data_IF_989452931358
#
_entry.id   IF_989452931358
#
_cell.length_a   1.000
_cell.length_b   1.000
_cell.length_c   1.000
_cell.angle_alpha   90.00
_cell.angle_beta   90.00
_cell.angle_gamma   90.00
#
_symmetry.space_group_name_H-M   'P 1'
#
loop_
_entity.id
_entity.type
_entity.pdbx_description
1 polymer ?
#
# COMPACT_ATOMS: atom_id res chain seq x y z
N UNK A 1 -7.17 -26.10 -15.27
CA UNK A 1 -7.81 -25.29 -13.97
C UNK A 1 -6.90 -24.22 -13.23
N UNK A 2 -6.64 -23.00 -14.06
CA UNK A 2 -5.58 -22.31 -12.89
C UNK A 2 -6.12 -21.63 -11.72
N UNK A 3 -6.22 -22.35 -11.17
CA UNK A 3 -6.50 -22.06 -9.67
C UNK A 3 -5.66 -21.09 -9.31
N UNK A 4 -5.45 -19.52 -10.16
CA UNK A 4 -4.78 -18.49 -9.62
C UNK A 4 -5.47 -17.26 -8.45
N UNK A 5 -4.72 -17.72 -7.19
CA UNK A 5 -5.38 -16.98 -6.17
C UNK A 5 -5.84 -15.40 -6.28
N UNK A 6 -5.69 -14.95 -7.37
CA UNK A 6 -6.20 -13.73 -7.50
C UNK A 6 -7.47 -13.21 -7.03
N UNK A 7 -8.78 -14.21 -6.97
CA UNK A 7 -9.96 -14.24 -7.29
C UNK A 7 -10.69 -13.74 -5.90
N UNK A 8 -9.54 -14.60 -4.57
CA UNK A 8 -9.51 -14.87 -3.66
C UNK A 8 -10.15 -13.51 -2.16
N UNK A 9 -9.91 -12.03 -3.19
CA UNK A 9 -10.33 -10.83 -2.44
C UNK A 9 -11.78 -10.39 -2.69
N UNK A 10 -12.15 -10.89 -3.76
CA UNK A 10 -13.65 -10.63 -4.18
C UNK A 10 -14.26 -12.01 -3.42
N UNK A 11 -13.96 -13.32 -3.76
CA UNK A 11 -14.99 -14.21 -3.23
C UNK A 11 -15.44 -13.60 -1.30
N UNK A 12 -14.29 -13.32 -0.89
CA UNK A 12 -13.99 -12.92 0.77
C UNK A 12 -15.08 -11.83 0.91
N UNK A 13 -15.11 -10.76 0.36
CA UNK A 13 -15.55 -9.35 -0.11
C UNK A 13 -17.18 -9.81 -0.44
N UNK A 14 -17.49 -10.83 -1.00
CA UNK A 14 -18.98 -11.19 -1.25
C UNK A 14 -19.70 -11.91 0.14
N UNK A 15 -18.67 -12.51 0.83
CA UNK A 15 -19.16 -13.08 2.08
C UNK A 15 -19.28 -12.44 3.57
N UNK A 16 -18.75 -11.25 3.47
CA UNK A 16 -18.47 -10.66 4.45
C UNK A 16 -18.73 -9.46 4.40
N UNK A 17 -19.46 -8.35 5.58
CA UNK A 17 -19.67 -6.67 5.25
C UNK A 17 -18.51 -5.75 5.88
N UNK A 18 -17.58 -6.70 6.19
CA UNK A 18 -15.82 -5.87 6.55
C UNK A 18 -15.58 -5.54 5.06
N UNK A 19 -14.86 -4.77 5.44
CA UNK A 19 -13.80 -3.86 4.79
C UNK A 19 -12.67 -4.92 4.16
N UNK A 20 -12.87 -5.40 2.85
CA UNK A 20 -11.60 -6.67 2.21
C UNK A 20 -10.50 -5.41 1.23
N UNK A 21 -9.44 -5.84 1.79
CA UNK A 21 -8.38 -5.24 1.40
C UNK A 21 -7.25 -6.20 0.36
N UNK A 22 -7.16 -6.06 -1.12
CA UNK A 22 -6.51 -7.25 -1.44
C UNK A 22 -4.81 -6.59 -2.15
N UNK A 23 -4.37 -7.50 -1.58
CA UNK A 23 -3.00 -7.35 -2.16
C UNK A 23 -2.01 -8.34 -3.68
N UNK A 24 -2.08 -8.02 -4.50
CA UNK A 24 -1.81 -8.47 -5.65
C UNK A 24 -0.22 -8.87 -5.54
N UNK A 25 -0.08 -10.33 -5.81
CA UNK A 25 1.17 -10.88 -6.03
C UNK A 25 2.15 -10.66 -7.26
N UNK A 26 3.33 -10.59 -7.53
CA UNK A 26 4.04 -11.12 -8.31
C UNK A 26 4.25 -12.05 -9.16
N UNK A 27 3.55 -12.06 -9.74
CA UNK A 27 3.53 -14.25 -10.32
C UNK A 27 4.07 -13.87 -11.82
N UNK A 28 3.38 -13.02 -12.86
CA UNK A 28 4.14 -12.96 -14.28
C UNK A 28 3.40 -11.35 -14.27
N UNK A 29 4.18 -10.52 -15.84
CA UNK A 29 3.98 -9.60 -16.45
C UNK A 29 4.33 -8.74 -15.56
N UNK A 30 4.93 -9.00 -14.75
CA UNK A 30 5.10 -7.77 -13.66
C UNK A 30 4.13 -7.17 -12.95
N UNK A 31 3.10 -8.69 -12.61
CA UNK A 31 2.38 -8.27 -11.51
C UNK A 31 0.75 -7.91 -12.22
N UNK A 32 0.80 -7.23 -13.19
CA UNK A 32 -0.50 -6.98 -13.78
C UNK A 32 -1.53 -7.11 -14.09
N UNK A 33 -1.38 -8.52 -14.55
CA UNK A 33 -2.34 -9.77 -14.31
C UNK A 33 -2.80 -9.59 -13.08
N UNK A 34 -2.32 -10.13 -12.07
CA UNK A 34 -3.04 -9.81 -10.30
C UNK A 34 -3.57 -8.85 -10.18
N UNK A 35 -2.98 -7.41 -10.73
CA UNK A 35 -3.85 -6.09 -10.37
C UNK A 35 -5.49 -6.06 -11.07
N UNK A 36 -5.39 -6.64 -12.35
CA UNK A 36 -6.27 -6.75 -13.21
C UNK A 36 -7.49 -7.47 -12.63
N UNK A 37 -7.37 -8.96 -11.81
CA UNK A 37 -7.83 -9.89 -11.64
C UNK A 37 -8.66 -9.56 -10.14
N UNK A 38 -8.00 -8.13 -9.34
CA UNK A 38 -8.91 -7.50 -7.83
C UNK A 38 -9.34 -6.40 -7.95
N UNK A 39 -8.95 -5.66 -8.92
CA UNK A 39 -9.56 -4.38 -9.52
C UNK A 39 -10.99 -3.94 -9.50
N UNK A 40 -11.42 -5.10 -11.23
CA UNK A 40 -12.58 -4.85 -11.51
C UNK A 40 -13.55 -6.01 -10.70
N UNK A 41 -13.87 -5.79 -9.82
CA UNK A 41 -15.10 -5.78 -9.05
C UNK A 41 -16.16 -5.45 -9.46
N UNK A 42 -17.47 -6.56 -9.50
CA UNK A 42 -18.85 -6.15 -9.31
C UNK A 42 -19.56 -4.97 -8.73
N UNK A 43 -20.35 -4.10 -9.41
CA UNK A 43 -21.55 -3.37 -8.38
C UNK A 43 -21.97 -4.01 -7.22
N UNK A 44 -21.23 -3.25 -5.86
CA UNK A 44 -21.69 -3.35 -4.51
C UNK A 44 -20.90 -4.66 -3.82
N UNK A 45 -19.56 -4.79 -4.87
CA UNK A 45 -18.50 -5.63 -3.67
C UNK A 45 -17.46 -4.82 -4.06
N UNK A 46 -16.93 -4.50 -2.98
CA UNK A 46 -16.10 -3.30 -3.46
C UNK A 46 -14.77 -4.39 -2.47
N UNK A 47 -13.90 -4.32 -3.02
CA UNK A 47 -12.13 -4.48 -2.94
C UNK A 47 -11.18 -3.48 -3.12
N UNK A 48 -10.62 -2.90 -1.55
CA UNK A 48 -9.64 -2.43 -2.10
C UNK A 48 -8.41 -2.91 -2.51
N UNK A 49 -8.06 -2.34 -3.42
CA UNK A 49 -6.57 -2.56 -3.79
C UNK A 49 -5.08 -2.09 -3.69
N UNK A 50 -4.28 -2.72 -2.85
CA UNK A 50 -2.94 -2.01 -2.86
C UNK A 50 -2.22 -2.04 -4.10
N UNK A 51 -0.90 -1.78 -3.85
CA UNK A 51 -0.07 -2.30 -5.45
C UNK A 51 0.47 -3.56 -4.96
N UNK A 52 1.27 -3.96 -5.78
CA UNK A 52 2.00 -5.35 -6.25
C UNK A 52 2.64 -5.77 -5.01
N UNK A 53 2.87 -6.44 -4.39
CA UNK A 53 3.95 -6.14 -2.90
C UNK A 53 3.24 -5.83 -2.08
N UNK A 54 2.19 -4.83 -1.53
CA UNK A 54 1.76 -3.78 -1.04
C UNK A 54 1.69 -4.27 0.15
N UNK A 55 2.09 -5.33 1.26
CA UNK A 55 1.39 -5.91 2.14
C UNK A 55 1.54 -4.81 3.59
N UNK A 56 2.50 -4.25 3.28
CA UNK A 56 2.60 -3.56 4.56
C UNK A 56 1.66 -1.85 4.38
N UNK A 57 1.33 -2.07 3.24
CA UNK A 57 0.30 -0.42 2.94
C UNK A 57 -0.68 -1.21 3.15
N UNK A 58 -1.21 -2.40 2.98
CA UNK A 58 -2.74 -3.04 3.26
C UNK A 58 -2.64 -3.45 5.15
N UNK A 59 -2.12 -3.27 5.39
CA UNK A 59 -2.45 -3.78 6.79
C UNK A 59 -1.76 -2.27 8.02
N UNK A 60 -1.48 -0.91 6.89
CA UNK A 60 -1.32 -0.10 7.85
C UNK A 60 -2.72 0.82 7.35
N UNK A 61 -3.75 0.43 5.94
CA UNK A 61 -4.67 0.90 5.71
C UNK A 61 -5.78 0.60 6.73
N UNK A 62 -5.73 -1.31 7.16
CA UNK A 62 -6.20 -2.12 7.77
C UNK A 62 -6.79 -1.50 9.14
N UNK A 63 -5.44 -0.57 10.25
CA UNK A 63 -5.70 -0.05 11.18
C UNK A 63 -5.86 1.47 10.88
N UNK A 64 -5.92 2.04 10.14
CA UNK A 64 -6.74 3.48 9.64
C UNK A 64 -8.04 3.66 9.24
N UNK A 65 -8.81 2.09 8.94
CA UNK A 65 -10.18 2.01 8.87
C UNK A 65 -10.84 1.53 10.43
N UNK A 66 -9.85 0.70 11.24
CA UNK A 66 -10.11 0.26 12.32
C UNK A 66 -10.17 1.80 13.22
N UNK A 67 -9.08 2.65 13.31
CA UNK A 67 -9.01 3.99 13.59
C UNK A 67 -9.84 5.25 13.63
N UNK A 68 -10.96 4.72 12.50
CA UNK A 68 -11.86 5.73 12.61
C UNK A 68 -12.99 5.73 13.73
N UNK A 69 -13.10 4.57 14.11
CA UNK A 69 -13.78 4.42 15.63
C UNK A 69 -12.97 4.01 16.87
N UNK A 70 -12.28 4.06 16.73
CA UNK A 70 -11.09 3.72 18.14
C UNK A 70 -10.18 5.42 18.21
N UNK A 71 -10.11 6.09 19.54
CA UNK A 71 -9.38 7.20 19.22
C UNK A 71 -8.13 7.19 19.90
N UNK A 72 -7.58 5.69 20.94
CA UNK A 72 -6.28 5.69 20.99
C UNK A 72 -5.64 5.20 19.51
N UNK A 73 -6.56 4.41 18.71
CA UNK A 73 -5.52 4.23 17.68
C UNK A 73 -5.29 4.63 16.41
N UNK A 74 -6.11 6.11 16.64
CA UNK A 74 -6.23 6.77 15.74
C UNK A 74 -4.86 8.40 16.45
N UNK A 75 -4.45 8.09 17.60
CA UNK A 75 -3.39 8.85 18.15
C UNK A 75 -2.29 8.05 17.69
N UNK A 76 -1.94 6.75 18.10
CA UNK A 76 -0.69 6.10 17.25
C UNK A 76 -0.92 6.01 15.89
N UNK A 77 -1.54 6.49 15.26
CA UNK A 77 -1.56 6.23 13.22
C UNK A 77 -1.22 7.83 13.52
N UNK A 78 -1.75 9.02 14.09
CA UNK A 78 -0.44 10.24 14.33
C UNK A 78 0.48 10.51 14.28
N UNK A 79 1.19 9.37 15.39
CA UNK A 79 2.37 9.68 16.05
C UNK A 79 3.26 8.92 14.62
N UNK A 80 2.95 7.57 14.29
CA UNK A 80 3.44 6.86 13.26
C UNK A 80 3.58 7.75 12.07
N UNK A 81 2.88 8.58 11.55
CA UNK A 81 2.39 9.68 9.89
C UNK A 81 3.96 10.48 10.78
N UNK A 82 3.72 10.84 12.01
CA UNK A 82 4.69 12.25 12.34
C UNK A 82 6.01 11.55 12.17
N UNK A 83 6.14 10.53 12.23
CA UNK A 83 7.53 9.73 12.55
C UNK A 83 8.03 9.31 11.31
N UNK A 84 7.30 8.96 10.09
CA UNK A 84 7.59 8.93 8.98
C UNK A 84 8.06 10.60 8.11
N UNK A 85 7.71 11.64 8.48
CA UNK A 85 7.96 12.93 8.20
C UNK A 85 9.19 13.35 9.00
N UNK A 86 9.53 12.65 10.22
CA UNK A 86 10.79 13.40 10.87
C UNK A 86 12.04 12.23 10.06
N UNK A 87 12.21 11.11 9.26
CA UNK A 87 12.61 10.29 9.05
C UNK A 87 12.77 11.20 7.79
N UNK A 88 11.97 11.82 6.85
CA UNK A 88 12.42 12.00 5.34
C UNK A 88 12.79 13.48 5.86
N UNK A 89 12.65 14.54 6.46
CA UNK A 89 13.42 15.64 7.30
C UNK A 89 14.67 15.52 7.61
N UNK A 90 15.26 14.04 7.92
CA UNK A 90 16.31 13.85 8.63
C UNK A 90 17.61 13.12 7.22
N UNK A 91 16.64 12.41 6.39
CA UNK A 91 16.97 12.12 5.50
C UNK A 91 17.65 13.20 4.03
N UNK A 92 16.84 14.34 4.15
CA UNK A 92 17.36 15.40 3.34
C UNK A 92 18.00 16.10 3.88
N UNK A 93 18.58 16.18 5.07
CA UNK A 93 19.21 17.36 6.00
C UNK A 93 20.69 16.43 5.38
N UNK A 94 20.55 14.97 5.85
CA UNK A 94 22.10 14.14 5.27
C UNK A 94 21.70 14.59 4.09
N UNK A 95 21.50 14.40 3.15
CA UNK A 95 21.69 14.32 1.90
C UNK A 95 22.31 16.14 1.09
N UNK A 96 21.52 16.65 2.17
CA UNK A 96 21.88 18.52 1.59
C UNK A 96 23.34 18.59 1.83
N UNK A 97 24.01 17.64 3.14
CA UNK A 97 25.51 17.97 3.87
C UNK A 97 26.49 17.43 2.55
N UNK A 98 25.74 16.54 1.49
CA UNK A 98 26.31 15.45 0.66
C UNK A 98 26.94 16.65 -0.65
N UNK A 99 28.27 17.11 -0.55
CA UNK A 99 28.60 18.36 -1.51
C UNK A 99 28.82 17.12 -3.04
N UNK A 100 27.85 17.01 -3.84
CA UNK A 100 28.09 16.24 -5.14
C UNK A 100 28.93 17.37 -5.80
N UNK A 101 30.69 16.88 -6.50
CA UNK A 101 31.45 17.00 -7.18
C UNK A 101 30.79 17.55 -8.95
N UNK A 102 29.76 17.97 -9.35
CA UNK A 102 29.57 17.76 -10.56
C UNK A 102 30.62 18.21 -11.02
N UNK A 103 31.68 17.15 -12.06
CA UNK A 103 32.59 17.59 -13.26
C UNK A 103 31.85 17.92 -14.27
N UNK A 104 31.68 19.60 -14.57
CA UNK A 104 31.30 20.39 -15.63
C UNK A 104 32.42 19.11 -16.76
N UNK A 105 31.34 18.78 -17.83
CA UNK A 105 31.97 18.56 -18.60
C UNK A 105 31.93 19.75 -19.61
N UNK A 106 32.96 20.15 -19.88
CA UNK A 106 33.51 21.37 -20.83
C UNK A 106 33.36 20.98 -22.47
N UNK A 107 32.33 20.98 -22.94
CA UNK A 107 32.44 20.68 -23.96
C UNK A 107 33.07 21.68 -24.89
#
# INVERSE_FOLDING_TARGET
MCIRDSHLPGVIAAMTPLPVIGVPIKASLEGFDSIMSIVQMPPGIPVATMAVNGAMNAGILAVQMMATGDAELMQKMIQYKESLKQKIVKANKELSEVKYKFKRIEI
#
